data_IF_314703560241
#
_entry.id   IF_314703560241
#
_cell.length_a   1.000
_cell.length_b   1.000
_cell.length_c   1.000
_cell.angle_alpha   90.00
_cell.angle_beta   90.00
_cell.angle_gamma   90.00
#
_symmetry.space_group_name_H-M   'P 1'
#
loop_
_entity.id
_entity.type
_entity.pdbx_description
1 polymer ?
#
# COMPACT_ATOMS: atom_id res chain seq x y z
N UNK A 1 12.50 -39.62 -6.71
CA UNK A 1 11.20 -40.72 -6.11
C UNK A 1 10.54 -41.49 -6.84
N UNK A 2 9.95 -42.61 -6.73
CA UNK A 2 8.99 -43.32 -7.59
C UNK A 2 7.15 -43.02 -6.81
N UNK A 3 6.39 -43.25 -8.00
CA UNK A 3 5.63 -43.20 -8.18
C UNK A 3 4.87 -44.57 -8.86
N UNK A 4 3.83 -45.30 -8.05
CA UNK A 4 3.38 -46.40 -8.74
C UNK A 4 1.91 -46.30 -8.95
N UNK A 5 1.05 -46.09 -9.43
CA UNK A 5 -0.87 -46.00 -9.45
C UNK A 5 -0.81 -46.90 -10.17
N UNK A 6 -2.69 -46.86 -10.67
CA UNK A 6 -3.61 -47.69 -10.55
C UNK A 6 -4.24 -46.55 -11.72
N UNK A 7 -4.92 -46.88 -12.67
CA UNK A 7 -6.21 -45.97 -12.97
C UNK A 7 -7.43 -46.51 -14.21
N UNK A 8 -8.53 -46.18 -14.25
CA UNK A 8 -9.35 -46.48 -14.82
C UNK A 8 -9.72 -45.65 -15.85
N UNK A 9 -9.65 -46.07 -17.43
CA UNK A 9 -10.25 -45.50 -18.13
C UNK A 9 -12.58 -45.05 -18.09
N UNK A 10 -12.66 -44.20 -19.16
CA UNK A 10 -14.09 -44.38 -19.72
C UNK A 10 -14.69 -45.63 -19.18
N UNK A 11 -13.78 -46.38 -20.11
CA UNK A 11 -14.51 -47.73 -20.06
C UNK A 11 -14.37 -48.64 -18.74
N UNK A 12 -13.70 -48.67 -18.17
CA UNK A 12 -13.40 -48.82 -17.03
C UNK A 12 -12.09 -50.01 -16.95
N UNK A 13 -11.99 -49.95 -18.17
CA UNK A 13 -10.14 -50.64 -18.10
C UNK A 13 -9.24 -50.04 -17.16
N UNK A 14 -8.56 -50.88 -16.46
CA UNK A 14 -7.33 -51.07 -15.46
C UNK A 14 -6.23 -50.69 -15.67
N UNK A 15 -5.75 -49.97 -15.39
CA UNK A 15 -4.05 -49.78 -16.15
C UNK A 15 -3.00 -49.78 -14.66
N UNK A 16 -2.00 -50.28 -14.93
CA UNK A 16 -0.96 -50.24 -13.29
C UNK A 16 -0.04 -49.07 -14.34
N UNK A 17 0.93 -48.01 -14.03
CA UNK A 17 1.55 -47.56 -14.28
C UNK A 17 2.70 -47.41 -13.12
N UNK A 18 3.94 -46.85 -13.46
CA UNK A 18 5.22 -45.80 -12.71
C UNK A 18 5.78 -45.26 -13.43
N UNK A 19 6.01 -43.90 -12.70
CA UNK A 19 7.45 -43.08 -12.99
C UNK A 19 8.16 -42.97 -11.89
N UNK A 20 9.42 -43.19 -12.26
CA UNK A 20 10.26 -43.17 -11.72
C UNK A 20 11.23 -41.66 -11.81
N UNK A 21 12.47 -41.25 -10.88
CA UNK A 21 13.07 -40.24 -10.72
C UNK A 21 12.72 -38.95 -10.95
N UNK A 22 11.67 -38.57 -10.44
CA UNK A 22 10.92 -37.45 -10.17
C UNK A 22 10.70 -36.58 -8.86
N UNK A 23 10.86 -35.43 -8.82
CA UNK A 23 10.64 -34.98 -7.76
C UNK A 23 8.78 -34.82 -7.66
N UNK A 24 8.32 -34.47 -6.28
CA UNK A 24 7.20 -34.68 -5.81
C UNK A 24 6.04 -34.01 -6.72
N UNK A 25 6.55 -32.50 -6.58
CA UNK A 25 5.38 -31.95 -7.31
C UNK A 25 5.02 -32.01 -8.66
N UNK A 26 6.65 -32.49 -9.37
CA UNK A 26 6.50 -33.05 -11.19
C UNK A 26 6.03 -34.45 -10.51
N UNK A 27 5.74 -35.34 -9.73
CA UNK A 27 5.25 -36.68 -10.23
C UNK A 27 2.92 -36.16 -9.35
N UNK A 28 3.17 -35.59 -8.49
CA UNK A 28 1.42 -35.01 -8.39
C UNK A 28 0.95 -34.34 -9.80
N UNK A 29 1.76 -33.27 -10.37
CA UNK A 29 1.21 -32.45 -11.46
C UNK A 29 1.33 -34.03 -13.05
N UNK A 30 1.81 -34.30 -13.03
CA UNK A 30 1.15 -36.00 -13.89
C UNK A 30 0.34 -36.60 -13.37
N UNK A 31 0.11 -37.38 -12.17
CA UNK A 31 -1.29 -37.28 -11.50
C UNK A 31 -2.23 -36.68 -12.00
N UNK A 32 -2.10 -35.22 -11.46
CA UNK A 32 -3.44 -34.48 -12.11
C UNK A 32 -3.92 -34.41 -13.65
N UNK A 33 -2.57 -34.12 -14.43
CA UNK A 33 -2.71 -34.58 -15.90
C UNK A 33 -3.88 -35.61 -16.28
N UNK A 34 -3.34 -37.03 -15.18
CA UNK A 34 -4.01 -37.79 -15.81
C UNK A 34 -5.56 -38.08 -15.93
N UNK A 35 -5.86 -37.28 -14.26
CA UNK A 35 -7.06 -36.94 -13.83
C UNK A 35 -8.02 -36.39 -14.64
N UNK A 36 -7.12 -35.14 -15.26
CA UNK A 36 -7.29 -34.07 -16.44
C UNK A 36 -8.35 -34.64 -17.78
N UNK A 37 -7.31 -35.47 -18.20
CA UNK A 37 -7.73 -36.32 -19.19
C UNK A 37 -8.77 -37.54 -19.12
N UNK A 38 -9.35 -37.76 -18.25
CA UNK A 38 -10.53 -38.35 -17.69
C UNK A 38 -10.57 -39.71 -17.16
N UNK A 39 -8.91 -40.10 -16.90
CA UNK A 39 -8.75 -41.56 -16.36
C UNK A 39 -9.09 -41.32 -14.65
N UNK A 40 -9.48 -41.96 -13.98
CA UNK A 40 -10.25 -42.03 -12.64
C UNK A 40 -9.22 -42.92 -11.81
N UNK A 41 -7.99 -42.42 -11.23
CA UNK A 41 -7.06 -43.16 -10.38
C UNK A 41 -7.64 -43.91 -8.94
N UNK A 42 -7.86 -44.99 -8.74
CA UNK A 42 -8.11 -46.01 -8.04
C UNK A 42 -6.97 -46.27 -6.85
N UNK A 43 -5.45 -46.16 -6.88
CA UNK A 43 -4.56 -46.70 -5.97
C UNK A 43 -3.30 -45.32 -6.54
N UNK A 44 -2.48 -45.05 -5.76
CA UNK A 44 -1.17 -44.02 -5.44
C UNK A 44 -0.12 -44.69 -4.79
N UNK A 45 0.69 -45.00 -4.68
CA UNK A 45 1.92 -45.48 -3.79
C UNK A 45 3.14 -44.97 -4.27
N UNK A 46 3.87 -43.92 -3.59
CA UNK A 46 4.95 -43.30 -2.93
C UNK A 46 6.16 -44.45 -2.52
N UNK A 47 7.34 -44.71 -3.73
CA UNK A 47 8.66 -45.05 -2.81
C UNK A 47 9.49 -43.85 -2.74
N UNK A 48 9.44 -43.59 -1.45
CA UNK A 48 11.13 -42.70 -1.25
C UNK A 48 11.95 -43.21 0.25
N UNK A 49 12.60 -43.13 -0.10
CA UNK A 49 14.07 -43.06 0.43
C UNK A 49 13.81 -44.76 0.98
N UNK A 50 13.47 -45.74 0.03
CA UNK A 50 13.06 -47.12 0.20
C UNK A 50 12.17 -47.41 1.35
N UNK A 51 10.57 -46.55 1.50
CA UNK A 51 9.57 -46.78 1.59
C UNK A 51 8.48 -46.34 0.89
N UNK A 52 7.29 -47.63 1.27
CA UNK A 52 6.39 -47.24 0.37
C UNK A 52 5.07 -46.34 0.98
N UNK A 53 4.24 -45.73 0.61
CA UNK A 53 3.72 -45.26 1.32
C UNK A 53 2.18 -45.05 0.04
N UNK A 54 1.26 -45.50 0.55
CA UNK A 54 0.03 -45.49 0.36
C UNK A 54 -0.87 -43.40 0.37
N UNK A 55 -0.63 -43.33 -0.90
CA UNK A 55 -1.48 -41.91 -1.09
C UNK A 55 -3.21 -41.94 -1.26
N UNK A 56 -4.12 -41.31 -0.63
CA UNK A 56 -5.41 -41.57 -0.42
C UNK A 56 -5.79 -41.02 -1.56
N UNK A 57 -6.59 -41.74 -2.51
CA UNK A 57 -6.93 -40.75 -3.94
C UNK A 57 -7.96 -39.70 -3.65
N UNK A 58 -8.65 -39.68 -2.84
CA UNK A 58 -9.18 -38.51 -2.67
C UNK A 58 -8.36 -37.37 -1.83
N UNK A 59 -7.47 -37.20 -1.42
CA UNK A 59 -6.73 -35.93 -1.47
C UNK A 59 -6.00 -35.73 -2.51
N UNK A 60 -5.83 -36.68 -3.74
CA UNK A 60 -5.18 -36.09 -4.88
C UNK A 60 -6.84 -35.85 -5.81
N UNK A 61 -7.37 -36.32 -5.99
CA UNK A 61 -8.93 -35.42 -6.63
C UNK A 61 -9.26 -34.23 -6.60
N UNK A 62 -8.60 -33.77 -5.19
CA UNK A 62 -9.04 -32.20 -4.92
C UNK A 62 -10.59 -32.14 -4.00
N UNK A 63 -11.34 -33.47 -4.32
CA UNK A 63 -12.82 -33.02 -3.62
C UNK A 63 -13.00 -33.56 -2.47
N UNK A 64 -11.95 -33.78 -2.00
CA UNK A 64 -12.05 -33.94 0.12
C UNK A 64 -12.24 -32.25 0.06
N UNK A 65 -11.27 -31.28 -0.80
CA UNK A 65 -11.40 -29.69 -0.11
C UNK A 65 -11.96 -29.37 -0.81
N UNK A 66 -12.86 -30.06 -1.56
CA UNK A 66 -14.03 -28.89 -2.60
C UNK A 66 -15.34 -28.01 -1.24
N UNK A 67 -15.28 -28.49 -0.59
CA UNK A 67 -16.26 -27.70 0.88
C UNK A 67 -15.67 -26.87 1.10
N UNK A 68 -14.22 -26.78 1.74
CA UNK A 68 -13.47 -25.87 2.46
C UNK A 68 -13.18 -25.32 1.46
N UNK A 69 -13.23 -25.49 0.32
CA UNK A 69 -12.96 -23.84 -0.64
C UNK A 69 -13.65 -23.12 -1.38
N UNK A 70 -15.14 -24.02 -1.22
CA UNK A 70 -16.41 -22.89 -1.19
C UNK A 70 -16.40 -22.53 -0.48
N UNK A 71 -16.29 -22.82 0.77
CA UNK A 71 -16.66 -22.01 2.72
C UNK A 71 -15.60 -21.21 2.40
N UNK A 72 -14.21 -20.96 1.60
CA UNK A 72 -13.35 -19.76 1.50
C UNK A 72 -13.59 -19.11 0.84
N UNK A 73 -14.11 -19.89 -0.97
CA UNK A 73 -14.70 -19.04 -1.81
C UNK A 73 -15.51 -17.70 -1.21
N UNK A 74 -16.77 -18.31 -0.68
CA UNK A 74 -17.88 -17.56 -0.29
C UNK A 74 -17.80 -16.56 0.61
N UNK A 75 -17.01 -16.51 1.50
CA UNK A 75 -16.06 -15.62 2.90
C UNK A 75 -15.62 -14.85 2.07
N UNK A 76 -14.77 -14.81 0.75
CA UNK A 76 -14.33 -13.87 0.43
C UNK A 76 -14.68 -13.07 -0.65
N UNK A 77 -15.83 -13.57 -1.09
CA UNK A 77 -17.12 -12.88 -2.48
C UNK A 77 -17.78 -12.16 -1.29
N UNK A 78 -18.00 -12.32 0.16
CA UNK A 78 -18.86 -11.77 1.19
C UNK A 78 -18.23 -10.53 1.67
N UNK A 79 -16.92 -10.87 2.18
CA UNK A 79 -15.53 -9.57 2.27
C UNK A 79 -15.68 -7.87 1.03
N UNK A 80 -15.67 -8.69 -0.59
CA UNK A 80 -15.42 -8.29 -2.23
C UNK A 80 -17.15 -7.47 -1.87
N UNK A 81 -18.06 -8.25 -1.35
CA UNK A 81 -19.01 -7.64 -1.87
C UNK A 81 -19.85 -6.34 -1.00
N UNK A 82 -18.59 -6.41 0.12
CA UNK A 82 -19.42 -4.96 1.05
C UNK A 82 -18.12 -4.04 0.59
N UNK A 83 -18.66 -2.86 -0.17
CA UNK A 83 -17.75 -1.63 -0.69
C UNK A 83 -17.05 -1.26 0.43
N UNK A 84 -16.39 -1.58 1.23
CA UNK A 84 -15.57 -0.67 2.42
C UNK A 84 -15.33 0.61 1.76
N UNK A 85 -16.24 1.70 2.63
CA UNK A 85 -16.75 3.04 2.68
C UNK A 85 -15.56 4.18 2.76
N UNK A 86 -14.26 3.68 2.13
CA UNK A 86 -13.42 4.84 2.11
C UNK A 86 -12.90 5.94 1.89
N UNK A 87 -14.40 6.11 1.34
CA UNK A 87 -14.96 7.37 0.67
C UNK A 87 -15.27 8.18 2.01
N UNK A 88 -15.81 7.54 2.98
CA UNK A 88 -16.15 8.41 4.53
C UNK A 88 -14.99 8.55 5.19
N UNK A 89 -14.14 7.55 5.67
CA UNK A 89 -13.05 7.57 6.05
C UNK A 89 -12.15 8.50 5.59
N UNK A 90 -12.28 8.73 3.87
CA UNK A 90 -11.23 9.49 3.38
C UNK A 90 -11.05 11.20 3.59
N UNK A 91 -12.55 11.06 3.75
CA UNK A 91 -13.38 12.56 3.55
C UNK A 91 -13.20 13.03 5.28
N UNK A 92 -13.32 12.04 6.39
CA UNK A 92 -12.92 12.56 7.46
C UNK A 92 -11.44 13.11 7.82
N UNK A 93 -10.42 11.68 6.86
CA UNK A 93 -9.27 12.73 7.20
C UNK A 93 -8.76 13.87 6.62
N UNK A 94 -9.29 13.92 5.16
CA UNK A 94 -8.91 14.81 4.68
C UNK A 94 -9.52 16.21 5.23
N UNK A 95 -10.76 16.45 5.83
CA UNK A 95 -11.27 17.36 7.06
C UNK A 95 -10.16 17.85 8.31
N UNK A 96 -9.29 17.13 8.40
CA UNK A 96 -8.63 17.09 9.45
C UNK A 96 -7.47 17.49 8.88
N UNK A 97 -6.89 17.09 8.47
CA UNK A 97 -5.75 17.35 7.22
C UNK A 97 -5.80 19.10 6.69
N UNK A 98 -7.08 19.46 6.33
CA UNK A 98 -7.54 20.88 5.36
C UNK A 98 -7.15 21.61 6.89
N UNK A 99 -8.21 21.27 8.40
CA UNK A 99 -8.08 22.08 9.25
C UNK A 99 -6.94 22.55 10.06
N UNK A 100 -5.96 21.43 10.01
CA UNK A 100 -4.85 21.45 10.15
C UNK A 100 -3.84 22.28 9.40
N UNK A 101 -3.59 22.51 8.79
CA UNK A 101 -3.31 23.27 7.72
C UNK A 101 -3.56 24.71 7.45
N UNK A 102 -4.49 25.02 7.66
CA UNK A 102 -5.59 26.40 7.95
C UNK A 102 -4.67 26.88 8.89
N UNK A 103 -4.68 26.58 10.00
CA UNK A 103 -4.59 26.72 11.37
C UNK A 103 -2.88 26.68 11.68
N UNK A 104 -2.21 26.31 10.47
CA UNK A 104 -0.67 26.32 10.33
C UNK A 104 -0.09 27.77 9.33
N UNK A 105 -0.94 28.37 8.63
CA UNK A 105 -1.29 29.24 7.67
C UNK A 105 -1.71 30.55 8.50
N UNK A 106 -3.35 30.66 9.23
CA UNK A 106 -2.99 31.64 10.50
C UNK A 106 -2.12 31.56 11.59
N UNK A 107 -1.31 30.67 11.86
CA UNK A 107 0.10 30.95 13.19
C UNK A 107 1.11 31.77 12.50
N UNK A 108 1.69 30.96 10.89
CA UNK A 108 2.91 31.25 10.06
C UNK A 108 2.22 33.51 10.29
N UNK A 109 0.98 33.73 9.49
CA UNK A 109 0.69 35.01 9.58
C UNK A 109 0.44 35.60 10.59
N UNK A 110 -0.07 35.33 11.69
CA UNK A 110 0.43 35.79 12.53
C UNK A 110 1.78 36.07 13.37
N UNK A 111 2.68 35.36 13.42
CA UNK A 111 4.44 35.40 13.22
C UNK A 111 4.67 36.36 12.31
N UNK A 112 4.46 36.15 11.13
CA UNK A 112 4.64 37.10 10.22
C UNK A 112 4.41 38.62 10.19
N UNK A 113 3.16 38.58 10.88
CA UNK A 113 3.06 40.39 10.55
C UNK A 113 3.71 40.65 11.98
N UNK A 114 4.23 40.29 13.41
CA UNK A 114 4.42 40.52 14.06
C UNK A 114 6.12 41.15 13.80
N UNK A 115 6.90 40.02 13.03
CA UNK A 115 8.25 40.14 12.01
C UNK A 115 8.13 41.44 11.57
N UNK A 116 7.15 41.93 10.23
CA UNK A 116 7.06 43.15 10.03
C UNK A 116 6.55 44.27 10.84
N UNK A 117 5.98 44.58 11.73
CA UNK A 117 6.15 45.78 12.64
C UNK A 117 7.35 45.81 13.28
N UNK A 118 7.68 44.39 13.86
CA UNK A 118 9.62 44.74 14.46
C UNK A 118 9.95 45.02 13.50
N UNK A 119 10.45 44.75 12.58
CA UNK A 119 11.13 45.10 11.53
C UNK A 119 10.97 46.57 11.19
N UNK A 120 9.88 47.08 10.99
CA UNK A 120 9.43 48.25 10.43
C UNK A 120 9.64 49.30 12.05
N UNK A 121 10.04 48.90 13.22
CA UNK A 121 9.82 49.77 14.20
C UNK A 121 11.63 49.66 14.13
N UNK A 122 12.40 48.71 13.85
CA UNK A 122 13.64 48.90 13.68
C UNK A 122 14.42 49.89 12.40
N UNK A 123 13.32 49.55 11.78
CA UNK A 123 13.87 50.73 10.21
C UNK A 123 13.86 51.66 10.65
N UNK A 124 12.47 52.16 11.18
CA UNK A 124 12.51 54.06 11.65
C UNK A 124 13.24 54.21 12.45
N UNK A 125 13.81 53.49 14.15
CA UNK A 125 14.65 54.02 15.16
C UNK A 125 16.16 54.19 13.88
N UNK A 126 16.82 53.07 13.33
CA UNK A 126 17.84 52.88 12.90
C UNK A 126 17.73 54.22 11.53
N UNK A 127 16.81 54.41 11.10
CA UNK A 127 16.45 55.74 10.00
C UNK A 127 16.73 57.15 10.76
N UNK A 128 16.04 57.05 12.34
CA UNK A 128 16.26 58.26 12.58
C UNK A 128 17.30 58.91 14.09
N UNK A 129 17.85 57.50 14.53
CA UNK A 129 18.94 57.56 15.27
C UNK A 129 20.59 58.20 14.96
N UNK A 130 21.00 57.56 14.07
CA UNK A 130 22.27 57.14 12.87
C UNK A 130 22.22 57.98 11.76
N UNK A 131 22.67 59.50 12.47
CA UNK A 131 22.37 60.41 11.29
C UNK A 131 23.75 60.62 10.49
N UNK A 132 24.78 60.20 11.36
CA UNK A 132 26.21 60.34 10.32
C UNK A 132 27.23 59.35 10.02
N UNK A 133 26.54 57.96 10.47
CA UNK A 133 27.63 56.91 10.28
C UNK A 133 28.02 55.97 8.40
N UNK A 134 29.09 56.17 7.67
CA UNK A 134 29.05 55.53 6.44
C UNK A 134 28.04 54.51 6.44
N UNK A 135 28.21 53.55 7.57
CA UNK A 135 27.51 51.85 7.73
C UNK A 135 25.72 51.92 7.39
N UNK A 136 25.57 52.93 8.32
CA UNK A 136 23.96 53.30 7.57
C UNK A 136 23.47 53.16 6.61
N UNK A 137 23.52 53.37 5.35
CA UNK A 137 23.09 52.88 3.98
C UNK A 137 23.03 51.57 3.67
N UNK A 138 24.36 50.92 4.31
CA UNK A 138 23.77 50.24 4.45
C UNK A 138 22.97 49.05 4.99
N UNK A 139 22.80 49.26 6.43
CA UNK A 139 22.11 48.82 7.45
C UNK A 139 20.76 48.89 7.29
N UNK A 140 20.31 50.79 6.25
CA UNK A 140 18.66 51.00 6.22
C UNK A 140 18.28 49.57 4.69
N UNK A 141 19.28 49.68 3.57
CA UNK A 141 19.55 48.85 2.67
C UNK A 141 18.93 47.56 3.50
N UNK A 142 19.46 46.86 4.09
CA UNK A 142 19.62 45.41 4.77
C UNK A 142 18.27 45.42 5.65
N UNK A 143 17.96 46.51 6.33
CA UNK A 143 16.73 46.11 6.93
C UNK A 143 15.18 46.51 6.15
N UNK A 144 15.28 47.34 4.78
CA UNK A 144 13.96 47.72 4.14
C UNK A 144 14.22 46.00 3.14
N UNK A 145 15.26 45.83 2.58
CA UNK A 145 15.37 44.22 2.12
C UNK A 145 14.71 42.72 3.23
N UNK A 146 14.76 43.05 4.35
CA UNK A 146 14.44 42.36 5.12
C UNK A 146 12.65 41.96 5.19
N UNK A 147 12.81 43.69 5.27
CA UNK A 147 11.20 43.73 5.66
C UNK A 147 10.25 43.23 4.57
N UNK A 148 11.09 43.79 2.97
CA UNK A 148 10.51 43.51 1.74
C UNK A 148 9.98 41.94 1.59
N UNK A 149 11.18 40.96 2.16
CA UNK A 149 10.64 39.87 1.93
C UNK A 149 9.57 39.27 2.95
N UNK A 150 9.56 39.51 4.26
CA UNK A 150 8.60 39.30 5.08
C UNK A 150 7.10 39.87 4.47
N UNK A 151 6.90 41.14 3.94
CA UNK A 151 5.97 41.43 3.31
C UNK A 151 5.45 40.63 2.08
N UNK A 152 6.57 40.31 1.53
CA UNK A 152 6.57 39.35 0.46
C UNK A 152 5.54 37.98 0.63
N UNK A 153 5.98 36.94 1.85
CA UNK A 153 5.59 36.11 2.82
C UNK A 153 4.65 35.79 3.37
N UNK A 154 4.15 36.96 3.77
CA UNK A 154 2.91 36.70 4.16
C UNK A 154 1.52 37.43 3.13
N UNK A 155 2.02 38.27 2.14
CA UNK A 155 1.11 38.24 0.94
C UNK A 155 0.94 36.62 0.11
N UNK A 156 2.23 36.27 0.19
CA UNK A 156 2.00 34.32 -0.51
C UNK A 156 1.01 33.36 0.43
N UNK A 157 1.27 33.77 1.92
CA UNK A 157 0.66 32.44 2.89
C UNK A 157 -0.41 32.83 3.30
N UNK A 158 -1.07 34.43 3.34
CA UNK A 158 -2.37 34.95 3.13
C UNK A 158 -3.03 34.50 1.91
N UNK A 159 -2.56 34.77 0.86
CA UNK A 159 -3.12 33.90 -0.69
C UNK A 159 -3.34 32.62 -0.71
N UNK A 160 -2.45 31.73 0.07
CA UNK A 160 -2.24 30.54 0.48
C UNK A 160 -3.67 30.24 1.03
N UNK A 161 -3.78 30.74 2.13
CA UNK A 161 -4.78 30.35 3.13
C UNK A 161 -6.43 30.85 2.04
N UNK A 162 -6.76 31.65 1.69
CA UNK A 162 -7.45 32.24 0.92
C UNK A 162 -8.24 30.79 0.06
N UNK A 163 -7.11 30.47 -0.84
CA UNK A 163 -7.32 29.15 -1.32
C UNK A 163 -7.41 28.06 -0.97
N UNK A 164 -7.52 27.58 0.26
CA UNK A 164 -7.98 26.77 1.24
C UNK A 164 -9.40 26.54 2.01
N UNK A 165 -9.62 28.27 1.69
CA UNK A 165 -11.15 28.82 2.71
C UNK A 165 -12.20 29.00 1.36
N UNK A 166 -11.87 29.33 -0.24
CA UNK A 166 -12.66 28.90 -1.17
C UNK A 166 -13.52 27.69 -1.42
#
# INVERSE_FOLDING_TARGET
MIFFFTTADALGEIREAFVGEVDLEVGLGLLDNIAAEGHRLLQVSILEAGRLNDVPVEALTGIAHLPALRKLQRAWQQILSDPVEIKALYTQHLLVLRIRRIRRHETCIACLEQLVDQSRLRFQHVSKAILREPHRSRMLHQLEATLKRHQQTLVTEQASLQRLLA
#
